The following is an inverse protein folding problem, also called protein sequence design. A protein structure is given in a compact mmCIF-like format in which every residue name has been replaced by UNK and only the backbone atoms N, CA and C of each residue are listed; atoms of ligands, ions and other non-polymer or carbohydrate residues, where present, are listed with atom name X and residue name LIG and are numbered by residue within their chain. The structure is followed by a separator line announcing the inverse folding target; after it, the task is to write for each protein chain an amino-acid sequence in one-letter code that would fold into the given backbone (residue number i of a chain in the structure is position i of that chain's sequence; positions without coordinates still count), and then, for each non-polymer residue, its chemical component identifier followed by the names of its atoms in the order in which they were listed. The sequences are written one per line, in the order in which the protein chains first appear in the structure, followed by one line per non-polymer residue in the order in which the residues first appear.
data_IF_469084643625
#
_entry.id   IF_469084643625
#
_cell.length_a   1.000
_cell.length_b   1.000
_cell.length_c   1.000
_cell.angle_alpha   90.00
_cell.angle_beta   90.00
_cell.angle_gamma   90.00
#
_symmetry.space_group_name_H-M   'P 1'
#
loop_
_entity.id
_entity.type
_entity.pdbx_description
1 polymer ?
#
# COMPACT_ATOMS: atom_id res chain seq x y z
N UNK A 1 4.01 4.69 8.50
CA UNK A 1 2.83 3.98 7.58
C UNK A 1 2.22 4.98 6.09
N UNK A 2 1.87 4.20 5.31
CA UNK A 2 1.42 4.74 4.10
C UNK A 2 -0.16 4.47 3.31
N UNK A 3 -0.41 5.93 2.88
CA UNK A 3 -2.25 5.57 2.87
C UNK A 3 -2.03 4.93 1.35
N UNK A 4 -3.92 4.69 0.98
CA UNK A 4 -3.72 4.46 -0.23
C UNK A 4 -3.36 5.47 -1.60
N UNK A 5 -3.57 6.95 -0.58
CA UNK A 5 -3.17 7.67 -1.84
C UNK A 5 -1.70 8.07 -2.42
N UNK A 6 -1.03 8.02 -0.98
CA UNK A 6 0.35 8.23 -0.81
C UNK A 6 1.05 6.79 -1.87
N UNK A 7 0.40 5.60 -1.90
CA UNK A 7 0.73 4.82 -2.86
C UNK A 7 0.34 5.16 -4.27
N UNK A 8 -0.87 5.02 -4.27
CA UNK A 8 -1.32 5.82 -5.50
C UNK A 8 -0.29 7.14 -6.51
N UNK A 9 -0.12 8.03 -5.83
CA UNK A 9 0.71 9.16 -5.93
C UNK A 9 2.47 8.32 -6.54
N UNK A 10 2.73 7.54 -4.86
CA UNK A 10 4.26 7.14 -5.92
C UNK A 10 4.30 6.10 -6.99
N UNK A 11 3.21 5.44 -7.41
CA UNK A 11 3.36 4.64 -8.80
C UNK A 11 2.43 5.09 -9.73
N UNK A 12 1.83 6.19 -9.63
CA UNK A 12 1.39 7.05 -10.76
C UNK A 12 0.22 6.14 -11.01
N UNK A 13 -0.79 5.79 -10.27
CA UNK A 13 -1.77 4.76 -10.79
C UNK A 13 -2.83 5.36 -9.41
N UNK A 14 -4.45 5.25 -10.47
CA UNK A 14 -5.39 5.60 -9.84
C UNK A 14 -5.50 4.83 -7.95
N UNK A 15 -6.11 5.37 -7.07
CA UNK A 15 -6.44 5.06 -5.46
C UNK A 15 -6.97 3.91 -5.63
N UNK A 16 -8.27 3.62 -6.81
CA UNK A 16 -9.03 2.56 -7.02
C UNK A 16 -8.23 1.73 -7.04
N UNK A 17 -7.00 1.34 -7.67
CA UNK A 17 -6.59 0.31 -8.55
C UNK A 17 -5.74 0.06 -7.00
N UNK A 18 -5.21 0.96 -6.29
CA UNK A 18 -4.38 0.24 -5.03
C UNK A 18 -5.33 0.05 -4.29
N UNK A 19 -6.43 0.60 -3.76
CA UNK A 19 -7.06 -0.30 -3.21
C UNK A 19 -7.78 -1.96 -3.67
N UNK A 20 -8.68 -2.30 -5.12
CA UNK A 20 -8.53 -3.58 -5.75
C UNK A 20 -7.21 -4.37 -5.22
N UNK A 21 -5.88 -3.83 -5.46
CA UNK A 21 -4.92 -4.54 -5.19
C UNK A 21 -4.17 -4.99 -3.73
N UNK A 22 -5.22 -4.04 -2.73
CA UNK A 22 -4.50 -4.26 -1.64
C UNK A 22 -6.02 -4.84 -0.90
N UNK A 23 -7.28 -4.78 -1.44
CA UNK A 23 -8.29 -5.86 -0.86
C UNK A 23 -8.17 -7.31 -1.21
N UNK A 24 -7.34 -7.56 -1.92
CA UNK A 24 -7.14 -8.93 -2.63
C UNK A 24 -7.12 -9.88 -1.37
N UNK A 25 -7.14 -11.14 -1.03
CA UNK A 25 -6.34 -11.63 0.23
C UNK A 25 -4.99 -12.57 -0.39
N UNK A 26 -4.16 -11.48 0.50
CA UNK A 26 -2.64 -12.15 0.38
C UNK A 26 -2.36 -13.11 1.25
N UNK A 27 -1.70 -13.53 0.80
CA UNK A 27 -0.65 -15.11 1.38
C UNK A 27 0.20 -14.22 2.35
N UNK A 28 -0.16 -13.60 3.53
CA UNK A 28 1.05 -13.68 4.31
C UNK A 28 0.77 -14.02 5.27
N UNK A 29 2.02 -14.84 5.80
CA UNK A 29 1.80 -15.57 7.25
C UNK A 29 1.55 -14.71 8.11
N UNK A 30 1.63 -13.65 8.15
CA UNK A 30 0.76 -13.01 9.61
C UNK A 30 0.10 -11.82 8.78
N UNK A 31 -1.52 -12.57 8.52
CA UNK A 31 -2.83 -11.76 8.16
C UNK A 31 -2.88 -10.51 9.15
N UNK A 32 -2.16 -9.55 9.42
CA UNK A 32 -2.66 -8.33 10.12
C UNK A 32 -4.35 -8.06 9.44
N UNK A 33 -5.70 -8.77 9.93
CA UNK A 33 -6.39 -8.50 9.84
C UNK A 33 -6.66 -6.66 9.82
N UNK A 34 -7.41 -6.47 8.87
CA UNK A 34 -7.71 -4.76 8.58
C UNK A 34 -8.40 -4.66 9.90
N UNK A 35 -7.80 -3.50 10.54
CA UNK A 35 -8.74 -2.97 11.72
C UNK A 35 -10.06 -2.69 11.52
N UNK A 36 -10.63 -3.23 12.85
CA UNK A 36 -12.07 -3.50 12.83
C UNK A 36 -12.90 -2.25 12.61
N UNK A 37 -12.67 -1.18 12.49
CA UNK A 37 -12.81 0.26 11.70
C UNK A 37 -13.47 0.47 10.92
N UNK A 38 -14.75 -0.36 10.29
CA UNK A 38 -15.57 0.10 8.65
C UNK A 38 -16.19 1.31 9.84
N UNK A 39 -16.00 2.68 10.11
CA UNK A 39 -16.29 3.44 10.62
C UNK A 39 -15.90 4.83 9.91
N UNK A 40 -16.78 5.15 9.16
CA UNK A 40 -16.49 6.31 8.39
C UNK A 40 -15.32 6.64 7.55
N UNK A 41 -15.56 7.08 6.30
CA UNK A 41 -14.32 7.53 5.66
C UNK A 41 -13.14 7.69 5.65
N UNK A 42 -12.25 6.76 6.69
CA UNK A 42 -10.83 7.03 7.26
C UNK A 42 -10.25 6.42 6.20
N UNK A 43 -9.65 7.08 5.60
CA UNK A 43 -8.13 6.70 4.51
C UNK A 43 -7.33 5.47 5.49
N UNK A 44 -7.73 4.54 4.65
CA UNK A 44 -6.54 2.93 5.21
C UNK A 44 -5.24 3.51 5.47
N UNK A 45 -4.85 3.21 6.80
CA UNK A 45 -3.50 2.61 6.85
C UNK A 45 -3.08 1.52 6.43
N UNK A 46 -1.78 1.29 5.74
CA UNK A 46 -1.12 0.02 5.44
C UNK A 46 0.35 0.32 5.83
N UNK A 47 1.25 -0.59 6.62
CA UNK A 47 2.62 -0.97 6.64
C UNK A 47 3.37 -0.78 5.39
N UNK A 48 4.21 -0.59 5.32
CA UNK A 48 5.02 -0.92 3.58
C UNK A 48 5.29 -2.28 3.63
N UNK A 49 5.86 -3.37 5.02
CA UNK A 49 5.83 -4.70 4.91
C UNK A 49 4.65 -5.32 3.88
N UNK A 50 3.47 -4.97 4.58
CA UNK A 50 2.20 -5.66 3.82
C UNK A 50 2.30 -5.12 2.29
N UNK A 51 2.31 -3.73 2.18
CA UNK A 51 1.96 -3.28 0.85
C UNK A 51 2.91 -3.31 -0.19
N UNK A 52 4.62 -3.40 -0.13
CA UNK A 52 5.74 -3.99 -0.92
C UNK A 52 5.28 -5.34 -1.81
N UNK A 53 5.06 -6.08 -1.23
CA UNK A 53 4.71 -7.60 -1.55
C UNK A 53 3.89 -7.19 -3.18
N UNK A 54 2.36 -7.11 -2.31
CA UNK A 54 1.13 -6.41 -3.09
C UNK A 54 1.77 -5.80 -4.46
N UNK A 55 2.43 -4.82 -3.82
CA UNK A 55 2.67 -3.98 -5.24
C UNK A 55 3.58 -4.29 -6.15
N UNK A 56 4.49 -4.99 -5.70
CA UNK A 56 5.37 -5.81 -6.41
C UNK A 56 4.59 -6.76 -7.63
N UNK A 57 4.16 -7.65 -6.85
CA UNK A 57 2.84 -8.55 -7.88
C UNK A 57 1.92 -8.10 -9.10
N UNK A 58 1.39 -6.65 -8.31
CA UNK A 58 0.31 -6.09 -9.16
C UNK A 58 0.16 -4.95 -9.90
N UNK A 59 1.61 -4.10 -9.94
CA UNK A 59 2.08 -3.47 -10.69
C UNK A 59 3.86 -3.29 -11.23
N UNK A 60 4.35 -4.31 -10.99
CA UNK A 60 6.03 -4.04 -10.99
C UNK A 60 6.47 -3.22 -11.42
N UNK A 61 6.48 -2.09 -9.82
CA UNK A 61 7.01 -1.03 -9.63
C UNK A 61 8.95 -0.41 -10.58
N UNK A 62 9.36 0.35 -10.84
CA UNK A 62 9.92 0.90 -10.67
C UNK A 62 11.08 1.08 -9.74
N UNK A 63 12.81 0.91 -9.42
CA UNK A 63 13.40 1.17 -7.94
C UNK A 63 13.10 2.67 -7.35
N UNK A 64 13.07 3.16 -8.52
CA UNK A 64 12.43 4.92 -8.51
C UNK A 64 11.42 5.25 -7.84
N UNK A 65 10.28 4.23 -8.02
CA UNK A 65 8.76 4.45 -7.61
C UNK A 65 8.99 3.79 -6.23
N UNK A 66 9.61 2.47 -6.09
CA UNK A 66 9.97 2.22 -4.25
C UNK A 66 10.31 2.88 -3.57
N UNK A 67 11.80 3.74 -3.90
CA UNK A 67 12.03 5.19 -3.20
C UNK A 67 11.05 5.80 -3.10
N UNK A 68 10.31 6.32 -3.43
CA UNK A 68 9.61 7.09 -3.24
C UNK A 68 8.03 6.71 -2.39
N UNK A 69 8.01 5.13 -2.42
CA UNK A 69 7.29 4.87 -1.25
C UNK A 69 8.00 4.61 -0.32
N UNK A 70 9.05 4.12 0.01
CA UNK A 70 9.72 4.38 1.12
C UNK A 70 9.38 5.66 2.01
N UNK A 71 9.57 6.58 1.07
CA UNK A 71 9.76 7.94 1.62
C UNK A 71 9.02 8.45 2.57
N UNK A 72 7.97 7.87 1.60
CA UNK A 72 5.95 8.25 1.47
C UNK A 72 6.08 7.51 3.22
N UNK A 73 6.67 6.90 3.18
CA UNK A 73 6.22 6.08 4.61
C UNK A 73 7.14 6.53 5.60
N UNK A 74 7.75 7.36 5.49
CA UNK A 74 8.48 8.19 6.41
C UNK A 74 10.18 7.34 6.88
N UNK A 75 10.64 6.17 5.64
CA UNK A 75 11.72 5.85 5.36
C UNK A 75 12.74 6.52 4.72
N UNK A 76 13.83 7.16 5.20
CA UNK A 76 15.41 7.57 4.89
C UNK A 76 15.66 6.47 3.99
N UNK A 77 15.47 6.52 2.16
CA UNK A 77 16.39 5.16 1.47
C UNK A 77 17.38 6.16 0.62
#
# INVERSE_FOLDING_TARGET
MVTACQIAAALEVSTGRVYRALSKPFPLPFTLAPATRKGGACKRRYTIGVVLPRIKEFFGPTPEQIKKLFEAGGYHV
#
